data_IF_088329336875
#
_entry.id   IF_088329336875
#
_cell.length_a   1.000
_cell.length_b   1.000
_cell.length_c   1.000
_cell.angle_alpha   90.00
_cell.angle_beta   90.00
_cell.angle_gamma   90.00
#
_symmetry.space_group_name_H-M   'P 1'
#
loop_
_entity.id
_entity.type
_entity.pdbx_description
1 polymer ?
#
# COMPACT_ATOMS: atom_id res chain seq x y z
N UNK A 1 -11.66 84.61 -21.77
CA UNK A 1 -12.18 83.32 -22.01
C UNK A 1 -11.95 83.12 -23.20
N UNK A 2 -11.26 81.40 -23.05
CA UNK A 2 -11.38 80.66 -23.85
C UNK A 2 -10.13 79.75 -23.73
N UNK A 3 -10.48 78.57 -23.09
CA UNK A 3 -9.79 77.31 -22.87
C UNK A 3 -10.07 76.71 -24.18
N UNK A 4 -8.93 76.23 -24.97
CA UNK A 4 -8.71 75.12 -26.09
C UNK A 4 -8.86 73.90 -25.27
N UNK A 5 -9.83 73.47 -25.31
CA UNK A 5 -10.04 71.19 -25.28
C UNK A 5 -8.99 70.96 -26.10
N UNK A 6 -8.35 70.00 -25.47
CA UNK A 6 -7.41 69.02 -26.27
C UNK A 6 -8.76 67.48 -26.64
N UNK A 7 -7.98 67.24 -27.96
CA UNK A 7 -8.84 66.12 -28.30
C UNK A 7 -9.15 64.96 -27.31
N UNK A 8 -9.96 63.87 -27.10
CA UNK A 8 -10.25 62.60 -26.95
C UNK A 8 -9.38 61.86 -27.37
N UNK A 9 -8.81 61.18 -27.09
CA UNK A 9 -8.39 59.77 -28.34
C UNK A 9 -9.08 58.50 -28.34
N UNK A 10 -9.67 58.47 -29.13
CA UNK A 10 -10.82 57.17 -29.50
C UNK A 10 -9.21 56.26 -29.97
N UNK A 11 -9.19 55.45 -28.15
CA UNK A 11 -8.63 54.25 -29.27
C UNK A 11 -9.54 53.28 -29.89
N UNK A 12 -8.93 52.25 -31.09
CA UNK A 12 -9.69 51.76 -32.02
C UNK A 12 -10.46 50.54 -31.39
N UNK A 13 -11.61 50.43 -31.65
CA UNK A 13 -12.63 49.28 -31.17
C UNK A 13 -11.83 48.04 -31.55
N UNK A 14 -10.85 47.81 -32.07
CA UNK A 14 -10.42 46.36 -32.25
C UNK A 14 -9.17 46.18 -30.66
N UNK A 15 -9.30 47.32 -30.38
CA UNK A 15 -8.14 47.17 -28.65
C UNK A 15 -8.95 46.95 -27.86
N UNK A 16 -10.14 47.75 -27.31
CA UNK A 16 -11.14 47.72 -26.72
C UNK A 16 -12.13 46.07 -26.93
N UNK A 17 -12.17 45.75 -27.61
CA UNK A 17 -12.84 44.44 -28.15
C UNK A 17 -11.86 43.12 -27.29
N UNK A 18 -10.20 43.38 -27.66
CA UNK A 18 -9.40 42.73 -27.07
C UNK A 18 -9.35 42.49 -25.75
N UNK A 19 -9.29 44.09 -25.31
CA UNK A 19 -9.31 43.99 -24.08
C UNK A 19 -9.98 43.52 -23.15
N UNK A 20 -11.37 43.88 -24.00
CA UNK A 20 -12.73 42.89 -22.98
C UNK A 20 -12.72 41.86 -23.30
N UNK A 21 -12.08 40.78 -24.25
CA UNK A 21 -12.19 39.61 -23.99
C UNK A 21 -11.22 39.17 -23.50
N UNK A 22 -9.67 39.74 -23.14
CA UNK A 22 -8.39 39.40 -22.44
C UNK A 22 -8.97 39.48 -20.66
N UNK A 23 -9.98 40.57 -20.52
CA UNK A 23 -10.81 40.75 -19.01
C UNK A 23 -11.49 39.42 -18.80
N UNK A 24 -12.34 38.95 -19.87
CA UNK A 24 -13.21 37.68 -19.73
C UNK A 24 -12.20 36.85 -19.67
N UNK A 25 -11.65 35.85 -20.57
CA UNK A 25 -10.38 34.96 -20.17
C UNK A 25 -9.90 35.19 -18.89
N UNK A 26 -9.16 36.55 -18.56
CA UNK A 26 -8.60 36.57 -17.34
C UNK A 26 -9.58 35.97 -16.03
N UNK A 27 -10.77 36.56 -16.27
CA UNK A 27 -11.53 36.57 -15.26
C UNK A 27 -12.26 34.92 -14.98
N UNK A 28 -12.64 34.31 -16.17
CA UNK A 28 -12.86 32.49 -16.07
C UNK A 28 -11.30 32.25 -16.02
N UNK A 29 -10.46 32.52 -16.08
CA UNK A 29 -9.26 32.17 -15.55
C UNK A 29 -9.03 32.09 -13.90
N UNK A 30 -8.96 33.23 -14.13
CA UNK A 30 -9.00 33.48 -12.17
C UNK A 30 -10.27 32.52 -11.49
N UNK A 31 -11.35 33.09 -12.17
CA UNK A 31 -12.49 32.16 -11.48
C UNK A 31 -12.18 30.31 -11.10
N UNK A 32 -11.65 30.28 -12.57
CA UNK A 32 -11.68 28.13 -12.35
C UNK A 32 -10.20 28.26 -11.52
N UNK A 33 -9.19 28.97 -11.82
CA UNK A 33 -7.93 28.64 -11.15
C UNK A 33 -8.28 28.90 -9.22
N UNK A 34 -9.25 30.11 -8.32
CA UNK A 34 -9.69 30.31 -7.38
C UNK A 34 -10.71 29.03 -7.38
N UNK A 35 -11.86 28.64 -7.49
CA UNK A 35 -12.65 27.59 -7.58
C UNK A 35 -11.83 26.62 -7.47
N UNK A 36 -11.39 25.96 -8.54
CA UNK A 36 -10.20 24.97 -8.07
C UNK A 36 -8.84 24.86 -6.89
N UNK A 37 -8.63 26.44 -6.93
CA UNK A 37 -7.55 26.54 -5.62
C UNK A 37 -7.89 26.39 -4.30
N UNK A 38 -9.20 26.52 -4.30
CA UNK A 38 -10.04 25.63 -2.91
C UNK A 38 -9.75 24.32 -2.51
N UNK A 39 -9.88 23.38 -3.78
CA UNK A 39 -10.16 22.25 -3.70
C UNK A 39 -8.82 21.60 -3.34
N UNK A 40 -7.38 22.43 -3.63
CA UNK A 40 -5.80 21.78 -3.47
C UNK A 40 -5.83 22.41 -2.47
N UNK A 41 -5.64 24.03 -1.99
CA UNK A 41 -5.56 24.10 -0.57
C UNK A 41 -6.48 23.51 0.78
N UNK A 42 -7.98 23.23 0.54
CA UNK A 42 -8.55 22.13 1.64
C UNK A 42 -8.14 21.11 1.53
N UNK A 43 -7.65 20.39 0.12
CA UNK A 43 -7.11 18.96 0.36
C UNK A 43 -5.76 19.07 1.14
N UNK A 44 -4.76 19.82 0.74
CA UNK A 44 -3.65 20.21 1.68
C UNK A 44 -3.83 20.33 3.21
N UNK A 45 -4.65 21.36 3.28
CA UNK A 45 -5.25 21.96 4.68
C UNK A 45 -5.56 20.30 5.55
N UNK A 46 -6.29 19.74 4.60
CA UNK A 46 -6.95 18.47 5.53
C UNK A 46 -6.20 17.13 5.71
N UNK A 47 -5.31 17.02 4.93
CA UNK A 47 -3.94 16.63 4.44
C UNK A 47 -3.15 16.93 5.84
N UNK A 48 -2.87 18.07 6.21
CA UNK A 48 -1.81 18.77 6.93
C UNK A 48 -2.19 18.69 8.58
N UNK A 49 -3.68 19.13 8.76
CA UNK A 49 -4.55 18.72 10.09
C UNK A 49 -4.89 17.47 10.69
N UNK A 50 -4.56 16.62 9.40
CA UNK A 50 -4.77 15.15 9.81
C UNK A 50 -3.21 14.87 10.10
N UNK A 51 -2.00 15.07 10.02
CA UNK A 51 -0.85 15.08 10.14
C UNK A 51 -0.54 15.46 11.44
N UNK A 52 -1.31 15.89 12.15
CA UNK A 52 -1.01 16.48 13.59
C UNK A 52 -2.04 15.63 14.73
N UNK A 53 -3.03 14.78 13.86
CA UNK A 53 -3.27 13.88 15.17
C UNK A 53 -3.07 12.40 15.14
N UNK A 54 -1.72 13.07 16.18
CA UNK A 54 -0.92 12.06 16.67
C UNK A 54 -1.70 11.20 17.19
N UNK A 55 -2.34 10.09 16.65
CA UNK A 55 -2.14 8.59 17.39
C UNK A 55 -1.54 7.70 17.25
N UNK A 56 -0.54 7.66 18.68
CA UNK A 56 0.92 6.27 18.74
C UNK A 56 -0.18 5.31 18.74
N UNK A 57 -0.47 4.31 18.04
CA UNK A 57 -1.15 3.23 18.75
C UNK A 57 -0.01 2.22 18.58
N UNK A 58 -0.10 1.77 19.90
CA UNK A 58 1.16 0.89 19.97
C UNK A 58 0.72 -0.48 19.81
N UNK A 59 2.09 -0.66 18.85
CA UNK A 59 2.26 -2.40 19.03
C UNK A 59 1.93 -2.93 19.94
N UNK A 60 1.15 -3.88 19.78
CA UNK A 60 1.06 -4.93 21.45
C UNK A 60 0.87 -6.27 20.84
N UNK A 61 1.74 -6.91 20.99
CA UNK A 61 2.48 -8.26 21.23
C UNK A 61 1.56 -9.06 21.80
N UNK A 62 0.76 -10.31 22.08
CA UNK A 62 0.25 -11.18 23.39
C UNK A 62 1.36 -12.24 23.97
N UNK A 63 1.10 -12.36 25.12
CA UNK A 63 2.01 -12.80 26.32
C UNK A 63 2.70 -13.95 25.77
N UNK A 64 2.18 -14.75 24.82
CA UNK A 64 2.78 -16.30 24.44
C UNK A 64 2.44 -16.11 22.93
N UNK A 65 3.89 -16.63 22.42
CA UNK A 65 3.82 -16.87 21.37
C UNK A 65 2.88 -17.69 20.31
N UNK A 66 2.13 -17.20 18.91
CA UNK A 66 0.99 -18.31 18.65
C UNK A 66 1.32 -19.91 18.70
N UNK A 67 0.68 -20.24 19.27
CA UNK A 67 0.56 -22.13 18.99
C UNK A 67 1.87 -22.59 20.09
N UNK A 68 2.44 -21.75 21.01
CA UNK A 68 3.17 -22.32 21.65
C UNK A 68 3.26 -21.74 23.51
N UNK A 69 3.24 -22.43 24.49
CA UNK A 69 3.88 -22.19 26.00
C UNK A 69 4.79 -20.90 26.07
N UNK A 70 5.77 -20.13 24.79
CA UNK A 70 6.73 -19.87 25.38
C UNK A 70 6.03 -17.85 25.23
N UNK A 71 6.64 -17.91 26.46
CA UNK A 71 6.63 -16.63 26.55
C UNK A 71 7.28 -15.11 26.33
N UNK A 72 6.90 -14.23 25.76
CA UNK A 72 7.39 -12.99 25.49
C UNK A 72 7.85 -12.40 26.33
N UNK A 73 9.28 -11.97 26.49
CA UNK A 73 9.96 -10.90 27.29
C UNK A 73 9.03 -9.88 27.61
N UNK A 74 8.71 -9.56 28.18
CA UNK A 74 8.03 -7.62 28.39
C UNK A 74 9.23 -6.80 27.89
N UNK A 75 8.62 -5.89 26.89
CA UNK A 75 9.37 -4.95 26.73
C UNK A 75 8.76 -3.85 27.17
N UNK A 76 9.13 -2.43 27.67
CA UNK A 76 8.96 -1.48 28.21
C UNK A 76 8.55 -0.43 26.92
N UNK A 77 7.63 0.10 26.50
CA UNK A 77 7.23 1.30 25.17
C UNK A 77 9.10 1.97 24.93
N UNK A 78 9.45 2.69 26.52
CA UNK A 78 10.45 3.50 26.24
C UNK A 78 11.50 2.25 25.84
N UNK A 79 11.62 1.30 25.91
CA UNK A 79 12.62 0.21 25.61
C UNK A 79 12.77 -0.47 24.06
N UNK A 80 11.55 -0.49 23.57
CA UNK A 80 11.20 -1.11 22.06
C UNK A 80 12.30 -0.64 21.03
N UNK A 81 12.60 0.37 20.82
CA UNK A 81 13.75 1.09 19.64
C UNK A 81 14.93 0.44 20.27
N UNK A 82 15.57 -0.47 19.10
CA UNK A 82 17.33 -0.81 19.17
C UNK A 82 17.85 -0.04 19.39
N UNK A 83 17.93 1.13 19.25
CA UNK A 83 18.94 2.55 19.57
C UNK A 83 19.08 2.79 21.17
N UNK A 84 18.12 2.43 22.03
CA UNK A 84 17.85 2.23 22.95
C UNK A 84 18.81 1.38 23.83
N UNK A 85 19.66 1.48 24.81
CA UNK A 85 20.10 0.04 25.34
C UNK A 85 19.80 -0.24 26.19
N UNK A 86 19.56 -1.64 26.27
CA UNK A 86 19.05 -2.20 27.48
C UNK A 86 19.24 -3.71 27.45
N UNK A 87 20.40 -4.09 28.56
CA UNK A 87 21.67 -4.82 28.66
C UNK A 87 21.04 -6.23 29.36
N UNK A 88 19.69 -5.85 29.82
CA UNK A 88 18.78 -6.72 30.00
C UNK A 88 18.05 -7.54 29.45
N UNK A 89 17.74 -7.33 27.91
CA UNK A 89 17.21 -7.68 27.03
C UNK A 89 17.38 -9.01 26.41
N UNK A 90 17.55 -9.99 27.13
CA UNK A 90 17.55 -11.37 26.95
C UNK A 90 16.33 -12.21 26.89
N UNK A 91 15.62 -12.01 25.68
CA UNK A 91 14.64 -13.04 25.49
C UNK A 91 14.45 -14.09 24.83
N UNK A 92 13.55 -15.11 25.12
CA UNK A 92 13.76 -16.75 24.57
C UNK A 92 14.30 -16.90 22.92
N UNK A 93 15.32 -17.42 22.21
CA UNK A 93 15.09 -17.83 20.95
C UNK A 93 14.23 -18.69 20.51
N UNK A 94 13.73 -18.63 19.35
CA UNK A 94 12.51 -19.52 19.24
C UNK A 94 12.51 -19.87 17.54
N UNK A 95 13.08 -20.72 17.05
CA UNK A 95 12.85 -21.00 15.75
C UNK A 95 12.30 -22.34 15.08
N UNK A 96 10.98 -22.27 14.34
CA UNK A 96 10.20 -23.53 13.66
C UNK A 96 9.91 -23.39 12.82
N UNK A 97 10.13 -24.52 11.32
CA UNK A 97 9.80 -24.57 10.32
C UNK A 97 8.57 -25.24 10.25
N UNK A 98 7.51 -24.40 9.26
CA UNK A 98 6.18 -25.05 9.49
C UNK A 98 6.19 -26.24 8.21
N UNK A 99 5.39 -27.11 8.36
CA UNK A 99 5.69 -28.07 7.49
C UNK A 99 5.66 -28.31 5.95
N UNK A 100 4.60 -27.09 5.55
CA UNK A 100 4.55 -27.10 4.16
C UNK A 100 5.57 -25.77 3.86
N UNK A 101 5.96 -25.61 4.30
CA UNK A 101 7.24 -24.31 3.76
C UNK A 101 9.03 -25.15 3.89
N UNK A 102 9.39 -24.35 2.40
CA UNK A 102 10.91 -24.12 2.57
C UNK A 102 11.68 -23.33 3.17
N UNK A 103 11.64 -23.31 4.45
CA UNK A 103 12.17 -22.20 5.54
C UNK A 103 14.00 -22.34 5.08
N UNK A 104 14.14 -20.61 5.52
CA UNK A 104 15.77 -20.76 5.83
C UNK A 104 15.90 -21.43 6.77
N UNK A 105 17.97 -21.83 6.67
CA UNK A 105 18.50 -22.42 7.32
C UNK A 105 18.33 -22.01 8.88
N UNK A 106 18.93 -22.19 9.83
CA UNK A 106 19.11 -21.34 11.31
C UNK A 106 19.97 -20.40 11.80
N UNK A 107 21.21 -21.05 10.88
CA UNK A 107 22.19 -19.76 11.01
C UNK A 107 21.94 -19.30 9.67
N UNK A 108 22.10 -18.21 9.94
CA UNK A 108 21.85 -17.05 8.95
C UNK A 108 23.27 -16.74 8.21
N UNK A 109 24.24 -17.06 8.34
CA UNK A 109 24.97 -17.13 7.19
C UNK A 109 25.10 -17.78 5.85
N UNK A 110 25.52 -16.67 4.96
CA UNK A 110 25.39 -16.64 3.45
C UNK A 110 24.27 -16.00 2.59
N UNK A 111 23.26 -15.62 3.76
CA UNK A 111 21.65 -15.04 3.15
C UNK A 111 22.31 -13.50 3.08
N UNK A 112 21.82 -13.30 1.76
CA UNK A 112 22.08 -11.44 1.06
C UNK A 112 20.58 -10.70 1.74
N UNK A 113 20.72 -10.35 2.32
CA UNK A 113 19.95 -9.31 3.47
C UNK A 113 19.44 -7.88 2.57
N UNK A 114 18.99 -7.22 2.80
CA UNK A 114 18.00 -6.00 1.96
C UNK A 114 18.55 -6.14 0.53
N UNK A 115 18.14 -7.39 -0.02
CA UNK A 115 18.60 -7.11 -1.65
C UNK A 115 17.75 -8.27 -2.16
N UNK A 116 17.64 -8.73 -3.40
CA UNK A 116 16.79 -9.81 -3.86
C UNK A 116 17.94 -10.99 -3.70
N UNK A 117 17.59 -12.10 -3.29
CA UNK A 117 18.47 -13.39 -2.55
C UNK A 117 17.82 -14.71 -3.60
N UNK A 118 18.12 -14.75 -4.54
CA UNK A 118 17.56 -15.76 -5.93
C UNK A 118 16.46 -15.65 -6.26
N UNK A 119 15.34 -16.34 -5.72
CA UNK A 119 13.80 -16.66 -5.77
C UNK A 119 12.82 -15.56 -5.01
N UNK A 120 13.86 -15.02 -3.88
CA UNK A 120 13.15 -14.33 -2.52
C UNK A 120 13.80 -13.05 -2.44
N UNK A 121 12.66 -12.02 -2.24
CA UNK A 121 12.95 -10.28 -2.06
C UNK A 121 13.27 -10.33 -0.73
N UNK A 122 14.18 -10.13 -0.22
CA UNK A 122 14.36 -9.88 1.32
C UNK A 122 14.40 -8.13 1.81
N UNK A 123 14.55 -7.28 0.50
CA UNK A 123 14.05 -6.11 1.14
C UNK A 123 12.50 -5.26 1.65
N UNK A 124 12.96 -4.69 2.43
CA UNK A 124 11.98 -4.52 3.54
C UNK A 124 11.06 -2.62 2.90
N UNK A 125 9.72 -2.72 3.17
CA UNK A 125 8.43 -1.62 2.56
C UNK A 125 8.81 -0.55 3.32
N UNK A 126 8.89 -0.84 4.55
CA UNK A 126 9.07 0.22 6.00
C UNK A 126 9.88 1.46 5.85
N UNK A 127 11.37 1.01 4.87
CA UNK A 127 12.67 2.03 4.88
C UNK A 127 13.52 1.35 4.13
N UNK A 128 14.77 2.21 3.33
CA UNK A 128 15.53 1.89 2.53
C UNK A 128 16.16 0.61 3.08
N UNK A 129 16.87 0.01 4.35
CA UNK A 129 17.19 -1.11 4.72
C UNK A 129 16.65 -1.13 6.16
N UNK A 130 16.59 -2.23 6.52
CA UNK A 130 16.76 -2.89 7.83
C UNK A 130 17.99 -3.18 8.04
N UNK A 131 18.22 -3.31 9.78
CA UNK A 131 19.97 -3.46 10.25
C UNK A 131 19.70 -4.84 10.32
N UNK A 132 21.21 -5.34 10.54
CA UNK A 132 21.65 -6.61 10.74
C UNK A 132 22.42 -6.33 12.24
N UNK A 133 21.96 -6.87 13.30
CA UNK A 133 22.68 -7.33 14.12
C UNK A 133 24.03 -8.11 14.55
N UNK A 134 24.42 -7.53 15.49
CA UNK A 134 26.05 -8.52 15.89
C UNK A 134 25.95 -9.97 16.06
N UNK A 135 24.98 -10.73 15.81
CA UNK A 135 24.87 -11.77 15.64
C UNK A 135 24.63 -12.42 14.32
N UNK A 136 24.52 -11.22 13.15
CA UNK A 136 24.43 -11.79 11.52
C UNK A 136 22.53 -11.78 11.12
N UNK A 137 22.07 -11.94 12.14
CA UNK A 137 20.75 -11.55 12.20
C UNK A 137 19.54 -10.13 11.92
N UNK A 138 18.88 -10.10 10.93
CA UNK A 138 18.18 -8.91 10.72
C UNK A 138 17.31 -8.13 12.00
N UNK A 139 17.10 -6.91 12.09
CA UNK A 139 16.67 -6.55 13.18
C UNK A 139 15.19 -5.95 12.39
N UNK A 140 14.01 -6.52 13.49
CA UNK A 140 12.74 -5.94 13.31
C UNK A 140 12.71 -4.51 13.32
N UNK A 141 12.28 -3.88 12.00
CA UNK A 141 11.84 -2.25 11.95
C UNK A 141 11.44 -1.41 12.35
N UNK A 142 10.16 -1.66 13.81
CA UNK A 142 9.33 -2.03 14.14
C UNK A 142 9.75 -2.29 15.62
N UNK A 143 11.04 -2.66 16.16
CA UNK A 143 11.88 -2.95 17.42
C UNK A 143 11.80 -4.37 18.30
N UNK A 144 12.05 -4.33 19.67
CA UNK A 144 12.04 -5.36 20.40
C UNK A 144 10.64 -5.72 20.33
N UNK A 145 10.40 -7.35 20.57
CA UNK A 145 9.09 -7.98 20.51
C UNK A 145 8.87 -9.07 21.70
N UNK A 146 10.01 -9.26 22.16
CA UNK A 146 10.55 -9.90 23.26
C UNK A 146 10.56 -11.61 22.72
N UNK A 147 10.98 -11.63 21.92
CA UNK A 147 11.34 -12.77 21.59
C UNK A 147 12.35 -12.61 20.21
N UNK A 148 12.92 -13.58 20.28
CA UNK A 148 14.29 -13.79 18.82
C UNK A 148 14.26 -14.92 18.00
N UNK A 149 15.02 -15.45 16.92
CA UNK A 149 14.58 -15.99 15.82
C UNK A 149 13.61 -15.58 15.06
N UNK A 150 13.30 -17.02 14.24
CA UNK A 150 12.40 -16.73 13.37
C UNK A 150 10.67 -16.65 13.60
N UNK A 151 10.58 -17.48 15.09
CA UNK A 151 9.40 -18.26 15.57
C UNK A 151 8.70 -19.33 14.48
N UNK A 152 7.63 -19.04 13.79
CA UNK A 152 6.85 -19.83 13.18
C UNK A 152 7.11 -18.90 11.44
N UNK A 153 8.05 -18.21 11.45
CA UNK A 153 7.93 -17.61 10.22
C UNK A 153 8.84 -18.01 8.91
N UNK A 154 8.59 -18.70 8.01
CA UNK A 154 9.81 -19.42 6.67
C UNK A 154 10.78 -18.48 7.03
N UNK A 155 11.35 -17.00 6.77
CA UNK A 155 12.56 -16.28 6.49
C UNK A 155 12.76 -15.66 7.52
N UNK A 156 13.90 -15.74 7.63
CA UNK A 156 14.63 -14.02 8.29
C UNK A 156 14.51 -13.31 7.55
N UNK A 157 13.92 -11.70 8.45
CA UNK A 157 13.80 -10.47 8.32
C UNK A 157 12.37 -10.46 7.46
N UNK A 158 12.16 -9.81 6.68
CA UNK A 158 10.66 -9.72 5.79
C UNK A 158 10.34 -11.17 5.57
N UNK A 159 8.77 -11.55 5.74
CA UNK A 159 8.23 -12.35 5.12
C UNK A 159 6.55 -11.82 4.26
N UNK A 160 7.19 -11.89 3.12
CA UNK A 160 5.89 -10.93 2.21
C UNK A 160 4.87 -11.65 2.25
N UNK A 161 3.73 -11.13 2.79
CA UNK A 161 2.16 -11.13 1.64
C UNK A 161 2.21 -10.20 1.33
N UNK A 162 1.02 -11.41 0.62
CA UNK A 162 -0.07 -10.06 -0.45
C UNK A 162 -1.59 -10.48 -0.42
N UNK A 163 -2.11 -9.48 -0.78
CA UNK A 163 -3.87 -9.87 -1.14
C UNK A 163 -3.87 -8.87 -2.12
N UNK A 164 -4.59 -9.63 -2.99
CA UNK A 164 -5.16 -8.88 -4.54
C UNK A 164 -6.76 -8.62 -4.73
N UNK A 165 -7.44 -7.68 -4.57
CA UNK A 165 -8.78 -7.38 -4.85
C UNK A 165 -8.83 -7.18 -6.49
N UNK A 166 -9.45 -7.85 -7.14
CA UNK A 166 -10.04 -8.01 -8.17
C UNK A 166 -11.56 -7.45 -8.27
N UNK A 167 -11.62 -6.69 -9.09
CA UNK A 167 -12.89 -6.30 -9.54
C UNK A 167 -13.29 -6.34 -11.34
N UNK A 168 -14.66 -6.49 -11.32
CA UNK A 168 -14.68 -6.06 -12.94
C UNK A 168 -16.65 -5.35 -12.88
N UNK A 169 -16.76 -4.46 -14.42
CA UNK A 169 -17.62 -3.80 -14.23
C UNK A 169 -18.04 -2.37 -13.59
N UNK A 170 -18.82 -1.92 -13.52
CA UNK A 170 -18.85 -0.62 -12.91
C UNK A 170 -20.36 -0.26 -12.41
N UNK A 171 -20.35 0.75 -11.72
CA UNK A 171 -21.52 0.88 -10.59
C UNK A 171 -22.01 -0.15 -9.72
N UNK A 172 -23.25 -0.10 -10.01
CA UNK A 172 -24.20 -0.94 -9.29
C UNK A 172 -24.11 -2.42 -9.93
N UNK A 173 -23.39 -2.99 -10.84
CA UNK A 173 -23.21 -4.08 -11.38
C UNK A 173 -21.52 -4.17 -11.08
N UNK A 174 -20.86 -3.93 -10.53
CA UNK A 174 -19.40 -3.80 -10.12
C UNK A 174 -19.43 -5.03 -9.62
N UNK A 175 -18.49 -6.01 -9.64
CA UNK A 175 -18.61 -7.26 -8.75
C UNK A 175 -17.00 -7.82 -8.29
N UNK A 176 -16.90 -8.32 -7.25
CA UNK A 176 -15.58 -8.63 -6.72
C UNK A 176 -15.00 -10.10 -6.84
N UNK A 177 -13.60 -10.80 -7.29
CA UNK A 177 -13.67 -11.55 -7.03
C UNK A 177 -13.42 -12.52 -5.57
N UNK A 178 -14.22 -13.46 -4.70
CA UNK A 178 -14.11 -13.70 -3.38
C UNK A 178 -13.99 -14.56 -3.18
N UNK A 179 -13.26 -14.83 -1.92
CA UNK A 179 -13.50 -16.71 -1.46
C UNK A 179 -14.27 -16.65 0.06
N UNK A 180 -15.45 -17.60 -0.73
CA UNK A 180 -16.27 -17.90 0.95
C UNK A 180 -15.68 -19.23 1.16
N UNK A 181 -15.65 -19.45 2.36
CA UNK A 181 -15.99 -21.17 3.21
C UNK A 181 -16.92 -21.27 4.09
N UNK A 182 -17.43 -22.46 3.99
CA UNK A 182 -18.59 -22.83 5.19
C UNK A 182 -18.69 -22.43 6.44
N UNK A 183 -16.85 -22.06 6.62
CA UNK A 183 -16.82 -21.50 8.26
C UNK A 183 -16.68 -20.37 8.57
N UNK A 184 -16.81 -19.67 7.80
CA UNK A 184 -16.45 -17.69 7.72
C UNK A 184 -17.78 -17.16 7.00
N UNK A 185 -18.31 -16.72 7.94
CA UNK A 185 -19.11 -15.41 7.88
C UNK A 185 -18.65 -14.34 7.24
N UNK A 186 -17.65 -14.03 7.27
CA UNK A 186 -16.98 -12.63 6.79
C UNK A 186 -17.04 -12.02 5.90
N UNK A 187 -17.49 -11.15 6.24
CA UNK A 187 -17.86 -9.81 4.91
C UNK A 187 -16.73 -9.74 4.35
N UNK A 188 -16.14 -9.52 2.99
CA UNK A 188 -15.38 -9.72 1.87
C UNK A 188 -13.86 -10.43 2.52
N UNK A 189 -13.87 -11.66 2.14
CA UNK A 189 -12.98 -12.78 1.96
C UNK A 189 -12.34 -12.86 1.10
N UNK A 190 -11.24 -11.89 0.99
CA UNK A 190 -10.30 -12.00 0.03
C UNK A 190 -8.94 -12.67 0.40
N UNK A 191 -8.36 -13.28 -0.55
CA UNK A 191 -7.33 -14.57 -0.24
C UNK A 191 -5.82 -13.56 0.32
N UNK A 192 -5.22 -13.94 1.46
CA UNK A 192 -3.68 -13.40 1.84
C UNK A 192 -3.03 -14.81 1.75
N UNK A 193 -1.78 -14.47 0.59
CA UNK A 193 -0.86 -16.10 1.31
C UNK A 193 0.67 -14.87 1.09
N UNK A 194 1.68 -15.51 1.65
CA UNK A 194 2.45 -15.32 1.32
C UNK A 194 3.28 -15.13 0.18
N UNK A 195 4.12 -14.47 -0.52
CA UNK A 195 5.00 -13.92 -1.69
C UNK A 195 6.22 -14.32 -1.67
N UNK A 196 6.88 -14.51 -2.59
CA UNK A 196 8.48 -14.50 -2.48
C UNK A 196 9.00 -13.09 -3.42
N UNK A 197 7.76 -12.95 -4.08
CA UNK A 197 8.42 -11.43 -5.01
C UNK A 197 7.13 -10.76 -5.17
N UNK A 198 7.16 -9.90 -4.05
CA UNK A 198 5.49 -9.13 -3.80
C UNK A 198 5.99 -8.03 -4.82
N UNK A 199 7.07 -7.29 -5.16
CA UNK A 199 7.52 -6.35 -6.44
C UNK A 199 6.81 -6.27 -7.90
N UNK A 200 6.91 -7.98 -8.00
CA UNK A 200 6.58 -8.20 -9.53
C UNK A 200 5.48 -8.97 -9.86
N UNK A 201 4.58 -9.80 -8.95
CA UNK A 201 3.54 -10.67 -8.63
C UNK A 201 2.64 -9.51 -8.49
N UNK A 202 1.31 -9.36 -9.57
CA UNK A 202 -0.21 -8.87 -8.91
C UNK A 202 -0.78 -9.71 -8.20
N UNK A 203 -0.72 -10.97 -8.36
CA UNK A 203 -1.50 -12.09 -7.79
C UNK A 203 -0.73 -13.14 -6.63
N UNK A 204 -1.60 -12.97 -5.61
CA UNK A 204 -0.98 -14.36 -4.64
C UNK A 204 -1.61 -16.04 -5.29
N UNK A 205 -0.26 -17.14 -5.08
CA UNK A 205 -0.07 -18.15 -5.57
C UNK A 205 -1.13 -18.90 -6.14
N UNK A 206 -1.93 -18.76 -5.08
CA UNK A 206 -3.14 -19.66 -5.73
C UNK A 206 -3.95 -18.50 -6.44
N UNK A 207 -4.58 -17.14 -6.30
CA UNK A 207 -5.26 -16.45 -7.16
C UNK A 207 -4.48 -16.92 -8.41
N UNK A 208 -3.52 -16.33 -8.73
CA UNK A 208 -2.92 -16.71 -9.84
C UNK A 208 -2.96 -17.83 -10.53
N UNK A 209 -3.05 -18.98 -9.87
CA UNK A 209 -3.34 -20.47 -10.87
C UNK A 209 -4.64 -20.38 -11.07
N UNK A 210 -5.98 -19.73 -10.90
CA UNK A 210 -6.77 -20.46 -11.15
C UNK A 210 -6.98 -18.37 -12.00
N UNK A 211 -6.96 -17.27 -11.90
CA UNK A 211 -7.41 -16.46 -12.62
C UNK A 211 -6.03 -17.25 -14.32
N UNK A 212 -4.88 -17.32 -13.79
CA UNK A 212 -4.17 -17.49 -15.23
C UNK A 212 -4.63 -19.06 -15.84
N UNK A 213 -5.32 -20.03 -15.24
CA UNK A 213 -5.29 -20.68 -15.40
C UNK A 213 -6.60 -20.89 -16.31
N UNK A 214 -7.90 -20.31 -15.92
CA UNK A 214 -9.04 -20.16 -16.45
C UNK A 214 -8.45 -19.13 -18.19
N UNK A 215 -7.71 -18.56 -17.84
CA UNK A 215 -7.49 -17.45 -18.97
C UNK A 215 -7.03 -18.09 -19.94
N UNK A 216 -5.86 -19.03 -19.77
CA UNK A 216 -5.10 -20.20 -20.22
C UNK A 216 -6.04 -21.10 -21.61
N UNK A 217 -7.37 -21.28 -20.82
CA UNK A 217 -8.16 -21.73 -22.07
C UNK A 217 -8.98 -21.51 -22.98
N UNK A 218 -8.76 -19.94 -22.72
CA UNK A 218 -9.51 -18.96 -23.73
C UNK A 218 -8.67 -17.81 -24.75
N UNK A 219 -7.42 -17.43 -23.78
CA UNK A 219 -6.69 -16.54 -24.41
C UNK A 219 -5.06 -17.49 -25.05
N UNK A 220 -4.69 -16.79 -25.83
CA UNK A 220 -2.71 -17.07 -26.33
C UNK A 220 -2.22 -16.66 -25.39
N UNK A 221 -0.65 -17.59 -24.92
CA UNK A 221 0.37 -16.88 -23.83
C UNK A 221 0.68 -15.28 -24.18
N UNK A 222 0.76 -14.75 -25.14
CA UNK A 222 1.24 -13.97 -25.42
C UNK A 222 0.12 -12.36 -24.91
N UNK A 223 -1.12 -12.61 -25.49
CA UNK A 223 -2.33 -11.97 -24.58
C UNK A 223 -2.41 -11.83 -23.00
N UNK A 224 -2.08 -13.07 -22.78
CA UNK A 224 -1.80 -12.97 -21.33
C UNK A 224 -0.48 -12.43 -20.66
N UNK A 225 0.35 -12.59 -21.13
CA UNK A 225 1.54 -11.94 -20.63
C UNK A 225 1.23 -10.33 -20.88
N UNK A 226 0.50 -9.41 -22.04
CA UNK A 226 0.61 -8.58 -21.77
C UNK A 226 -0.56 -7.54 -21.10
N UNK A 227 -2.07 -8.86 -20.47
CA UNK A 227 -2.85 -8.62 -19.37
C UNK A 227 -1.80 -8.72 -18.32
N UNK A 228 -0.80 -9.73 -17.90
CA UNK A 228 -0.25 -9.17 -17.02
C UNK A 228 1.23 -8.04 -17.03
N UNK A 229 1.50 -7.40 -18.02
CA UNK A 229 1.93 -6.10 -17.62
C UNK A 229 1.28 -5.06 -17.44
N UNK A 230 0.09 -5.29 -18.11
CA UNK A 230 -1.44 -4.07 -17.87
C UNK A 230 -1.80 -3.85 -16.48
N UNK A 231 -2.12 -5.17 -16.00
CA UNK A 231 -2.43 -5.33 -14.48
C UNK A 231 -1.31 -4.74 -14.22
N UNK A 232 -0.09 -5.12 -13.96
CA UNK A 232 1.09 -4.49 -12.82
C UNK A 232 1.38 -3.45 -13.40
N UNK A 233 1.48 -2.46 -14.23
CA UNK A 233 1.43 -1.17 -14.61
C UNK A 233 0.33 -0.33 -14.01
N UNK A 234 -0.83 -0.74 -14.12
CA UNK A 234 -2.35 0.05 -13.90
C UNK A 234 -2.93 -0.59 -12.67
N UNK A 235 -2.58 -1.47 -11.77
CA UNK A 235 -3.37 -1.89 -10.49
C UNK A 235 -2.98 -0.92 -9.63
N UNK A 236 -3.81 -0.50 -8.45
CA UNK A 236 -3.49 -0.22 -7.72
C UNK A 236 -3.10 -0.09 -6.28
N UNK A 237 -1.86 -0.16 -5.82
CA UNK A 237 -1.11 -0.49 -4.58
C UNK A 237 -1.61 0.27 -3.56
N UNK A 238 -3.17 -0.34 -2.43
CA UNK A 238 -3.68 0.56 -1.83
C UNK A 238 -2.95 0.36 -0.50
N UNK A 239 -1.91 -0.58 0.06
CA UNK A 239 -1.23 -0.41 1.35
C UNK A 239 -0.05 -1.15 0.84
N UNK A 240 1.25 -1.38 1.14
CA UNK A 240 2.34 -2.05 1.54
C UNK A 240 3.08 -1.39 2.33
N UNK A 241 3.46 -2.50 3.45
CA UNK A 241 4.55 -2.17 4.39
C UNK A 241 4.57 -2.97 5.49
N UNK A 242 4.74 -2.50 6.54
CA UNK A 242 4.73 -3.30 7.95
C UNK A 242 3.35 -3.81 8.43
N UNK A 243 3.54 -5.49 8.49
CA UNK A 243 2.21 -5.71 9.05
C UNK A 243 2.43 -6.68 10.36
N UNK A 244 1.35 -5.53 11.61
CA UNK A 244 1.51 -6.61 13.09
C UNK A 244 0.80 -7.98 12.94
N UNK A 245 1.74 -8.75 13.03
CA UNK A 245 1.43 -9.77 12.67
C UNK A 245 2.10 -10.86 14.64
N UNK A 246 0.85 -11.36 15.34
CA UNK A 246 1.22 -12.11 16.11
C UNK A 246 2.63 -13.35 16.43
N UNK A 247 2.95 -13.35 14.85
CA UNK A 247 4.11 -14.12 14.69
C UNK A 247 5.64 -13.58 14.61
N UNK A 248 5.70 -12.27 14.51
CA UNK A 248 6.94 -11.22 14.23
C UNK A 248 7.73 -11.03 15.16
N UNK A 249 8.73 -11.62 15.21
CA UNK A 249 9.99 -11.67 16.63
C UNK A 249 11.06 -10.47 15.99
N UNK A 250 12.00 -10.47 16.84
CA UNK A 250 13.23 -9.44 16.37
C UNK A 250 13.69 -9.44 15.13
N UNK A 251 13.46 -11.05 14.78
CA UNK A 251 14.98 -11.49 14.04
C UNK A 251 13.71 -11.48 12.66
N UNK A 252 12.24 -12.06 12.30
CA UNK A 252 11.51 -12.16 11.80
C UNK A 252 9.98 -10.97 11.43
N UNK A 253 9.92 -10.91 10.40
CA UNK A 253 8.43 -10.27 10.73
C UNK A 253 7.88 -10.22 9.49
N UNK A 254 6.25 -10.00 9.30
CA UNK A 254 5.09 -10.15 8.03
C UNK A 254 5.27 -8.57 7.35
N UNK A 255 5.30 -8.42 6.20
CA UNK A 255 5.40 -7.00 5.88
C UNK A 255 4.08 -7.65 4.65
N UNK A 256 2.91 -6.74 4.09
CA UNK A 256 1.80 -6.95 3.51
C UNK A 256 1.71 -5.68 2.66
N UNK A 257 1.12 -6.36 1.25
CA UNK A 257 0.90 -5.68 0.52
C UNK A 257 -0.43 -5.80 -0.34
N UNK A 258 -1.66 -5.00 -0.07
CA UNK A 258 -3.08 -4.56 -1.17
C UNK A 258 -2.54 -3.99 -2.24
N UNK A 259 -2.95 -5.08 -3.36
CA UNK A 259 -3.28 -4.42 -4.63
C UNK A 259 -4.42 -4.32 -5.22
N UNK A 260 -5.32 -3.41 -5.70
CA UNK A 260 -6.52 -3.99 -6.71
C UNK A 260 -6.10 -3.61 -8.43
N UNK A 261 -6.96 -4.42 -8.47
CA UNK A 261 -6.91 -4.52 -10.05
C UNK A 261 -8.69 -4.21 -10.40
N UNK A 262 -8.92 -3.21 -11.23
CA UNK A 262 -10.34 -2.79 -11.37
C UNK A 262 -10.71 -2.79 -13.35
N UNK A 263 -11.56 -3.95 -13.84
CA UNK A 263 -11.83 -4.39 -14.96
C UNK A 263 -12.86 -3.72 -15.21
N UNK A 264 -13.40 -2.71 -15.67
CA UNK A 264 -14.47 -1.93 -15.80
C UNK A 264 -15.09 -2.48 -17.21
N UNK A 265 -14.29 -2.76 -17.94
CA UNK A 265 -14.77 -3.51 -19.25
C UNK A 265 -14.97 -4.73 -19.28
N UNK A 266 -15.42 -5.60 -18.35
CA UNK A 266 -14.99 -7.00 -18.24
C UNK A 266 -14.25 -7.52 -19.09
N UNK A 267 -13.24 -6.89 -19.94
CA UNK A 267 -12.39 -7.16 -20.75
C UNK A 267 -11.59 -8.81 -20.64
N UNK A 268 -10.85 -8.80 -19.52
CA UNK A 268 -9.90 -9.63 -18.52
C UNK A 268 -10.48 -10.57 -17.59
N UNK A 269 -11.37 -10.36 -17.18
CA UNK A 269 -11.17 -11.23 -16.24
C UNK A 269 -12.89 -11.80 -16.46
N UNK A 270 -13.68 -11.36 -17.02
CA UNK A 270 -15.04 -12.63 -17.36
C UNK A 270 -14.95 -13.86 -17.73
N UNK A 271 -13.70 -14.08 -18.20
CA UNK A 271 -13.46 -15.96 -18.21
C UNK A 271 -13.11 -16.31 -16.89
N UNK A 272 -12.75 -15.47 -15.87
CA UNK A 272 -12.61 -16.26 -14.52
C UNK A 272 -13.69 -17.04 -13.98
N UNK A 273 -14.17 -18.08 -13.81
CA UNK A 273 -15.12 -18.71 -12.99
C UNK A 273 -15.18 -18.81 -11.75
N UNK A 274 -15.92 -19.22 -11.48
CA UNK A 274 -16.70 -19.76 -10.07
C UNK A 274 -15.81 -21.37 -10.00
N UNK A 275 -14.63 -21.31 -8.83
CA UNK A 275 -14.12 -22.20 -8.29
C UNK A 275 -13.69 -22.91 -7.00
N UNK A 276 -14.04 -24.07 -6.84
CA UNK A 276 -13.44 -24.88 -5.57
C UNK A 276 -12.45 -25.31 -5.41
N UNK A 277 -11.52 -24.93 -4.39
CA UNK A 277 -10.23 -24.95 -4.01
C UNK A 277 -9.41 -25.31 -2.58
N UNK A 278 -8.98 -25.98 -1.82
CA UNK A 278 -8.45 -26.79 -1.06
C UNK A 278 -7.11 -25.53 -0.81
N UNK A 279 -6.93 -24.64 0.28
CA UNK A 279 -6.16 -23.75 0.54
C UNK A 279 -5.03 -24.63 0.86
N UNK A 280 -3.58 -24.47 0.33
CA UNK A 280 -2.65 -25.24 0.87
C UNK A 280 -2.09 -24.84 2.19
N UNK A 281 -2.65 -24.03 2.81
CA UNK A 281 -1.56 -23.69 4.12
C UNK A 281 -2.84 -23.92 5.53
N UNK A 282 -3.96 -24.32 5.51
CA UNK A 282 -5.37 -24.22 6.50
C UNK A 282 -5.81 -25.87 5.85
N UNK A 283 -5.43 -26.34 4.66
CA UNK A 283 -6.28 -27.10 4.33
C UNK A 283 -8.01 -27.22 3.76
N UNK A 284 -8.08 -25.97 4.62
CA UNK A 284 -9.80 -26.08 3.91
C UNK A 284 -10.26 -25.46 3.06
N UNK A 285 -11.14 -26.05 2.57
CA UNK A 285 -11.86 -26.19 1.46
C UNK A 285 -13.10 -24.53 1.14
N UNK A 286 -12.28 -24.16 0.18
CA UNK A 286 -13.07 -22.47 -0.40
C UNK A 286 -13.70 -22.57 -1.68
N UNK A 287 -14.70 -21.61 -1.75
CA UNK A 287 -14.96 -21.23 -2.73
C UNK A 287 -14.83 -19.81 -3.53
N UNK A 288 -14.36 -19.70 -4.55
CA UNK A 288 -14.03 -18.38 -5.04
C UNK A 288 -14.78 -18.20 -6.04
N UNK A 289 -15.59 -17.14 -6.31
CA UNK A 289 -16.65 -16.71 -7.22
C UNK A 289 -16.60 -14.77 -7.21
N UNK A 290 -17.91 -14.45 -7.86
CA UNK A 290 -18.01 -12.86 -8.11
C UNK A 290 -18.95 -12.81 -7.39
N UNK A 291 -18.88 -12.03 -6.26
CA UNK A 291 -19.92 -11.21 -6.08
C UNK A 291 -20.20 -9.49 -6.02
N UNK A 292 -21.28 -9.10 -5.95
CA UNK A 292 -22.02 -7.67 -5.82
C UNK A 292 -21.80 -7.86 -4.45
N UNK A 293 -20.69 -6.59 -4.20
CA UNK A 293 -20.41 -5.91 -2.93
C UNK A 293 -20.63 -4.46 -3.02
N UNK A 294 -20.98 -3.94 -2.38
CA UNK A 294 -20.69 -2.48 -1.69
C UNK A 294 -19.47 -2.22 -1.76
N UNK A 295 -18.84 -1.24 -2.20
CA UNK A 295 -17.53 -0.58 -2.48
C UNK A 295 -17.24 0.02 -0.75
N UNK A 296 -18.36 -0.08 0.35
CA UNK A 296 -17.97 0.64 1.27
C UNK A 296 -17.43 -0.71 2.51
N UNK A 297 -18.06 -1.49 2.11
CA UNK A 297 -17.86 -3.14 3.02
C UNK A 297 -16.34 -3.54 2.35
N UNK A 298 -16.09 -3.44 1.05
CA UNK A 298 -14.46 -3.67 0.82
C UNK A 298 -13.32 -2.75 1.33
N UNK A 299 -13.88 -1.72 1.28
CA UNK A 299 -13.19 -0.17 1.90
C UNK A 299 -13.13 -0.78 3.49
N UNK A 300 -13.92 -0.67 3.99
CA UNK A 300 -13.95 -1.65 5.79
C UNK A 300 -13.64 -2.33 5.89
N UNK A 301 -13.17 -3.28 5.26
CA UNK A 301 -12.37 -4.56 5.37
C UNK A 301 -10.92 -4.20 5.17
N UNK A 302 -10.65 -3.37 4.00
CA UNK A 302 -9.06 -3.14 4.41
C UNK A 302 -9.19 -1.65 4.81
N UNK A 303 -9.68 -1.12 5.43
CA UNK A 303 -9.21 -0.47 6.94
C UNK A 303 -9.32 -1.27 7.90
N UNK A 304 -9.93 -2.56 8.14
CA UNK A 304 -9.63 -2.96 9.43
C UNK A 304 -8.31 -3.59 9.37
N UNK A 305 -8.01 -4.44 8.14
CA UNK A 305 -6.51 -4.99 8.14
C UNK A 305 -5.27 -4.01 8.11
N UNK A 306 -5.56 -2.76 7.65
CA UNK A 306 -4.91 -1.55 7.47
C UNK A 306 -4.35 -1.32 9.37
N UNK A 307 -5.66 -1.58 10.11
CA UNK A 307 -6.00 -0.60 11.11
C UNK A 307 -4.59 -1.40 12.13
N UNK A 308 -4.77 -2.48 11.61
CA UNK A 308 -3.67 -3.40 12.50
C UNK A 308 -2.30 -2.89 12.73
N UNK A 309 -1.90 -2.52 11.66
CA UNK A 309 -0.46 -2.48 11.09
C UNK A 309 -0.12 -1.05 11.93
N UNK A 310 0.78 -1.02 12.73
CA UNK A 310 1.08 -0.08 13.69
C UNK A 310 1.90 1.06 12.76
N UNK A 311 1.49 2.16 11.82
CA UNK A 311 1.86 2.91 11.02
C UNK A 311 2.85 4.50 11.74
N UNK A 312 3.88 4.52 11.09
CA UNK A 312 4.23 5.79 11.55
C UNK A 312 3.24 6.96 10.98
N UNK A 313 3.76 8.53 10.93
CA UNK A 313 3.11 9.23 10.12
C UNK A 313 3.16 9.54 9.06
N UNK A 314 5.02 8.57 8.61
CA UNK A 314 5.35 8.83 7.08
C UNK A 314 4.38 8.11 6.26
N UNK A 315 4.40 6.27 7.12
CA UNK A 315 3.68 5.37 6.38
C UNK A 315 1.84 5.85 6.29
N UNK A 316 1.18 6.42 7.46
CA UNK A 316 0.19 7.16 7.26
C UNK A 316 -0.19 7.97 6.12
N UNK A 317 0.86 9.20 5.98
CA UNK A 317 1.06 9.75 4.70
C UNK A 317 1.09 9.49 3.58
N UNK A 318 2.01 8.47 3.23
CA UNK A 318 2.06 7.22 1.95
C UNK A 318 0.16 7.17 1.76
N UNK A 319 -0.04 6.30 2.86
CA UNK A 319 -0.84 5.81 2.24
C UNK A 319 -2.27 6.39 2.13
N UNK A 320 -2.51 8.00 2.61
CA UNK A 320 -3.34 9.13 2.14
C UNK A 320 -3.11 9.42 0.62
N UNK A 321 -1.80 9.87 0.14
CA UNK A 321 -1.54 9.64 -1.27
C UNK A 321 -1.40 8.89 -2.22
N UNK A 322 -1.44 7.76 -1.57
CA UNK A 322 -2.08 6.34 -2.80
C UNK A 322 -3.27 6.17 -2.69
N UNK A 323 -3.84 6.79 -1.84
CA UNK A 323 -5.41 6.66 -1.71
C UNK A 323 -6.10 7.72 -2.74
N UNK A 324 -5.19 9.46 -2.26
CA UNK A 324 -5.69 10.37 -3.64
C UNK A 324 -5.39 10.06 -4.80
N UNK A 325 -4.03 9.18 -5.15
CA UNK A 325 -3.60 9.24 -6.61
C UNK A 325 -4.89 8.35 -7.19
N UNK A 326 -5.40 6.93 -6.37
CA UNK A 326 -6.13 6.10 -6.69
C UNK A 326 -7.86 6.75 -7.04
N UNK A 327 -8.07 8.04 -5.90
CA UNK A 327 -9.43 8.70 -6.17
C UNK A 327 -9.44 9.58 -7.57
N UNK A 328 -7.87 10.26 -7.78
CA UNK A 328 -7.65 11.27 -9.37
C UNK A 328 -7.24 10.83 -10.83
N UNK A 329 -7.23 9.10 -10.47
CA UNK A 329 -7.03 8.45 -11.78
C UNK A 329 -8.69 8.12 -12.09
N UNK A 330 -9.32 7.26 -10.92
CA UNK A 330 -11.11 6.90 -11.26
C UNK A 330 -11.76 8.02 -11.63
N UNK A 331 -11.07 9.84 -11.22
CA UNK A 331 -12.05 10.51 -11.61
C UNK A 331 -11.59 11.15 -13.05
N UNK A 332 -10.46 10.81 -13.24
CA UNK A 332 -10.09 11.02 -14.97
C UNK A 332 -8.90 12.35 -14.92
N UNK A 333 -8.91 12.75 -14.05
CA UNK A 333 -8.13 13.93 -13.24
C UNK A 333 -6.61 13.94 -13.08
N UNK A 334 -5.85 14.15 -14.66
CA UNK A 334 -4.46 14.01 -14.95
C UNK A 334 -4.13 14.66 -14.29
N UNK A 335 -4.16 16.01 -13.66
CA UNK A 335 -3.23 17.17 -13.36
C UNK A 335 -2.40 17.33 -12.12
N UNK A 336 -2.95 16.33 -11.46
CA UNK A 336 -2.26 16.15 -9.80
C UNK A 336 -1.48 15.00 -10.37
N UNK A 337 -1.32 13.68 -10.93
CA UNK A 337 -0.85 12.64 -11.09
C UNK A 337 0.53 12.64 -10.78
N UNK A 338 0.98 13.24 -12.29
CA UNK A 338 2.62 13.27 -12.07
C UNK A 338 3.13 13.66 -10.42
N UNK A 339 2.47 14.75 -10.00
CA UNK A 339 3.40 15.02 -8.49
C UNK A 339 3.17 13.58 -7.53
N UNK A 340 2.07 12.84 -7.71
CA UNK A 340 1.54 12.34 -6.87
C UNK A 340 2.03 10.91 -6.98
N UNK A 341 2.36 10.23 -8.50
CA UNK A 341 3.69 9.30 -8.73
C UNK A 341 4.37 9.67 -7.76
N UNK A 342 5.19 11.13 -8.70
CA UNK A 342 7.10 11.04 -8.12
C UNK A 342 6.98 11.02 -6.26
N UNK A 343 5.53 11.57 -5.70
CA UNK A 343 5.90 11.43 -4.05
C UNK A 343 5.72 10.05 -3.85
N UNK A 344 4.83 8.92 -4.57
CA UNK A 344 4.42 7.54 -4.15
C UNK A 344 5.93 6.72 -4.75
N UNK A 345 6.32 7.13 -5.59
CA UNK A 345 7.74 6.40 -6.01
C UNK A 345 8.93 6.49 -5.24
N UNK A 346 8.98 7.23 -5.18
CA UNK A 346 10.20 8.19 -4.20
C UNK A 346 10.17 7.85 -2.56
N UNK A 347 8.86 7.58 -2.29
CA UNK A 347 8.62 7.84 -0.92
C UNK A 347 9.34 6.49 0.21
N UNK A 348 10.13 5.24 -0.50
CA UNK A 348 10.82 4.09 -0.19
C UNK A 348 11.76 4.72 0.21
N UNK A 349 12.56 5.77 0.00
CA UNK A 349 13.70 6.33 0.49
C UNK A 349 13.61 7.75 1.50
N UNK A 350 12.56 8.29 1.45
CA UNK A 350 12.16 9.81 2.27
C UNK A 350 11.86 9.67 3.44
N UNK A 351 12.74 9.28 4.53
CA UNK A 351 12.56 9.01 5.82
C UNK A 351 13.59 10.67 6.62
N UNK A 352 13.23 11.32 5.56
CA UNK A 352 13.57 12.62 6.03
C UNK A 352 13.55 13.92 5.34
N UNK A 353 13.07 13.87 3.63
CA UNK A 353 12.72 15.39 2.92
C UNK A 353 11.26 15.08 3.25
N UNK A 354 10.70 14.42 2.97
CA UNK A 354 9.15 14.95 3.15
C UNK A 354 8.78 16.55 4.37
N UNK A 355 9.51 16.24 5.28
CA UNK A 355 9.36 17.56 5.73
C UNK A 355 9.92 19.00 5.21
N UNK A 356 10.97 18.75 4.57
CA UNK A 356 11.77 19.51 3.83
C UNK A 356 10.79 19.88 2.80
N UNK A 357 10.38 19.40 1.76
CA UNK A 357 9.62 19.74 0.63
C UNK A 357 8.40 20.52 0.69
N UNK A 358 7.66 20.48 2.27
CA UNK A 358 6.23 20.93 3.01
C UNK A 358 7.04 22.20 3.28
N UNK A 359 8.01 22.29 3.90
CA UNK A 359 8.62 23.79 4.17
C UNK A 359 9.30 24.55 3.02
N UNK A 360 9.61 23.74 2.24
CA UNK A 360 10.54 25.15 0.87
C UNK A 360 9.20 25.28 -0.34
N UNK A 361 7.94 24.46 0.22
CA UNK A 361 6.87 24.97 -0.90
C UNK A 361 6.15 26.33 0.14
N UNK A 362 6.06 26.51 1.20
CA UNK A 362 5.76 27.68 1.76
C UNK A 362 6.58 28.70 1.96
N UNK A 363 7.83 28.98 1.38
CA UNK A 363 8.80 29.98 1.62
C UNK A 363 8.84 30.75 -0.18
N UNK A 364 8.30 29.93 -0.59
CA UNK A 364 8.00 30.54 -2.62
C UNK A 364 6.55 30.94 -2.32
N UNK A 365 5.92 31.38 -1.42
CA UNK A 365 4.66 32.32 -1.76
C UNK A 365 4.53 33.10 -0.41
#
# INVERSE_FOLDING_TARGET
MKRLKPKANNLPASLLQRRQQFRSFLRFFLHYFFTNMHLGINFFLVLFASAFLLTNSHLVYKKYYPGTTIERLYVPESETRWKVKSEKYHPQDYTACPQNWKCDPDDPKGIKFNEIDDELDRRTFVRKKYKIGPDGRPLNPKGRTGIRGRGTLAYWGPNHAMMTIISRGKGNNKEYYVMRSNRTTVEAPFLIEYVKKPMVQVFPPTLYQIVIGDMKEIFPEAAILEALEKFYKESSIIYQGYYTDQRNTDNAWSEFTILEIDDPSKEYFNVVEAKRVTLPETGEEVTFQWEELPEEQVERKVKELIKKSDRTSAEKMLHRMRRAKIYFQKQGIHGLLPVLNDFVSNSIGLTGVAVTIAINLIIIH
#
